data_IF_579835847223
#
_entry.id   IF_579835847223
#
_cell.length_a   1.000
_cell.length_b   1.000
_cell.length_c   1.000
_cell.angle_alpha   90.00
_cell.angle_beta   90.00
_cell.angle_gamma   90.00
#
_symmetry.space_group_name_H-M   'P 1'
#
loop_
_entity.id
_entity.type
_entity.pdbx_description
1 polymer ?
#
# COMPACT_ATOMS: atom_id res chain seq x y z
N UNK A 1 -16.92 29.38 6.82
CA UNK A 1 -15.92 28.98 5.48
C UNK A 1 -14.59 28.13 6.41
N UNK A 2 -14.37 28.77 7.31
CA UNK A 2 -12.70 27.95 8.38
C UNK A 2 -13.03 26.21 8.75
N UNK A 3 -13.88 26.03 8.77
CA UNK A 3 -14.84 24.66 8.86
C UNK A 3 -14.41 23.67 7.63
N UNK A 4 -15.05 24.40 6.66
CA UNK A 4 -14.55 23.82 5.40
C UNK A 4 -13.42 23.64 5.05
N UNK A 5 -12.48 24.75 4.89
CA UNK A 5 -10.99 24.40 4.61
C UNK A 5 -10.09 23.85 5.54
N UNK A 6 -10.86 23.66 7.14
CA UNK A 6 -9.88 22.54 7.52
C UNK A 6 -10.18 21.17 7.10
N UNK A 7 -11.71 20.86 6.56
CA UNK A 7 -12.37 19.70 6.39
C UNK A 7 -11.90 19.49 4.94
N UNK A 8 -11.28 20.10 3.83
CA UNK A 8 -10.69 20.10 2.69
C UNK A 8 -9.38 19.80 2.97
N UNK A 9 -8.72 20.65 3.70
CA UNK A 9 -7.40 20.28 4.34
C UNK A 9 -7.25 18.98 4.79
N UNK A 10 -7.91 18.37 5.85
CA UNK A 10 -7.88 16.86 6.04
C UNK A 10 -8.13 15.77 5.21
N UNK A 11 -8.92 16.23 4.73
CA UNK A 11 -9.05 15.36 3.32
C UNK A 11 -7.60 14.89 2.45
N UNK A 12 -7.15 16.13 1.88
CA UNK A 12 -6.23 16.13 0.85
C UNK A 12 -4.88 15.21 2.00
N UNK A 13 -4.71 15.78 2.86
CA UNK A 13 -3.90 15.37 3.77
C UNK A 13 -4.01 13.32 4.66
N UNK A 14 -5.26 13.31 4.36
CA UNK A 14 -5.17 11.57 4.74
C UNK A 14 -5.19 10.96 3.03
N UNK A 15 -5.23 11.76 2.05
CA UNK A 15 -4.71 10.93 1.06
C UNK A 15 -3.50 11.09 0.93
N UNK A 16 -2.75 11.77 1.17
CA UNK A 16 -1.02 12.27 1.08
C UNK A 16 -0.59 11.24 1.80
N UNK A 17 -1.08 11.01 3.23
CA UNK A 17 -0.45 10.19 4.46
C UNK A 17 -0.75 8.51 3.95
N UNK A 18 -1.91 8.38 3.21
CA UNK A 18 -2.30 6.85 2.95
C UNK A 18 -1.64 6.45 1.99
N UNK A 19 -0.90 7.35 1.25
CA UNK A 19 0.11 6.82 0.16
C UNK A 19 1.35 6.79 0.64
N UNK A 20 1.96 7.71 1.59
CA UNK A 20 3.12 7.62 2.35
C UNK A 20 3.29 6.58 3.56
N UNK A 21 2.19 6.14 4.39
CA UNK A 21 2.35 5.54 4.83
C UNK A 21 2.14 3.56 4.25
N UNK A 22 1.35 4.03 2.76
CA UNK A 22 1.70 2.84 1.76
C UNK A 22 3.04 2.34 1.49
N UNK A 23 4.02 3.75 1.20
CA UNK A 23 5.37 3.31 1.00
C UNK A 23 6.03 2.87 2.15
N UNK A 24 5.74 3.56 3.35
CA UNK A 24 6.90 3.15 4.40
C UNK A 24 6.53 1.79 4.62
N UNK A 25 5.34 0.95 4.87
CA UNK A 25 4.73 -0.63 4.99
C UNK A 25 5.45 -0.94 4.02
N UNK A 26 5.60 -0.70 2.78
CA UNK A 26 6.36 -1.54 1.45
C UNK A 26 7.85 -1.75 1.62
N UNK A 27 8.19 -0.69 2.46
CA UNK A 27 10.25 -0.23 2.61
C UNK A 27 10.43 -0.82 3.89
N UNK A 28 9.21 -1.21 4.61
CA UNK A 28 9.29 -1.90 6.39
C UNK A 28 9.19 -3.33 5.75
N UNK A 29 8.11 -3.84 4.97
CA UNK A 29 8.33 -5.77 4.79
C UNK A 29 9.45 -5.62 3.67
N UNK A 30 9.73 -4.76 2.81
CA UNK A 30 11.02 -5.24 2.09
C UNK A 30 12.52 -5.41 3.55
N UNK A 31 12.47 -3.92 4.05
CA UNK A 31 13.95 -4.36 5.24
C UNK A 31 13.92 -5.80 5.92
N UNK A 32 12.49 -5.84 6.42
CA UNK A 32 12.10 -7.28 7.69
C UNK A 32 12.93 -8.71 6.90
N UNK A 33 12.30 -8.51 5.43
CA UNK A 33 12.47 -9.49 4.52
C UNK A 33 13.60 -9.54 4.11
N UNK A 34 14.75 -8.42 3.72
CA UNK A 34 15.53 -8.76 3.33
C UNK A 34 16.55 -8.96 4.55
N UNK A 35 16.25 -8.61 5.75
CA UNK A 35 16.55 -9.31 7.05
C UNK A 35 16.86 -10.51 7.36
N UNK A 36 15.49 -10.94 6.88
CA UNK A 36 15.39 -12.76 6.95
C UNK A 36 16.60 -13.23 5.71
N UNK A 37 16.32 -12.83 4.50
CA UNK A 37 17.32 -13.07 3.56
C UNK A 37 18.84 -12.77 3.47
N UNK A 38 18.99 -12.12 4.48
CA UNK A 38 20.56 -11.86 5.07
C UNK A 38 20.87 -10.97 3.91
N UNK A 39 19.74 -10.14 2.78
CA UNK A 39 20.05 -9.68 1.86
C UNK A 39 21.11 -9.96 0.62
N UNK A 40 21.28 -11.44 0.63
CA UNK A 40 21.78 -12.39 -0.44
C UNK A 40 20.60 -11.87 -1.86
N UNK A 41 21.42 -11.62 -2.91
CA UNK A 41 20.75 -11.83 -4.10
C UNK A 41 20.37 -12.87 -4.80
N UNK A 42 20.92 -13.83 -4.74
CA UNK A 42 20.31 -15.44 -4.90
C UNK A 42 18.92 -15.54 -4.04
N UNK A 43 18.95 -15.58 -2.99
CA UNK A 43 18.28 -15.95 -2.02
C UNK A 43 16.70 -14.95 -2.58
N UNK A 44 16.91 -13.77 -2.61
CA UNK A 44 15.58 -13.11 -3.18
C UNK A 44 15.46 -12.85 -4.43
N UNK A 45 16.30 -13.71 -5.24
CA UNK A 45 15.56 -14.31 -6.24
C UNK A 45 15.54 -15.86 -6.79
N UNK A 46 15.25 -16.43 -5.82
CA UNK A 46 14.47 -17.12 -5.57
C UNK A 46 13.38 -17.11 -4.63
N UNK A 47 13.13 -16.38 -3.85
CA UNK A 47 12.18 -15.68 -3.07
C UNK A 47 11.14 -15.35 -4.31
N UNK A 48 11.39 -14.18 -4.70
CA UNK A 48 10.49 -14.06 -6.21
C UNK A 48 9.78 -14.89 -6.94
N UNK A 49 10.63 -16.23 -7.13
CA UNK A 49 10.42 -17.00 -8.21
C UNK A 49 9.53 -17.93 -7.31
N UNK A 50 9.74 -18.29 -5.85
CA UNK A 50 8.43 -18.60 -5.33
C UNK A 50 7.52 -18.00 -5.13
N UNK A 51 7.16 -16.59 -5.22
CA UNK A 51 6.31 -16.03 -4.72
C UNK A 51 4.65 -15.93 -5.82
N UNK A 52 3.93 -16.76 -5.60
CA UNK A 52 2.78 -16.74 -6.50
C UNK A 52 1.85 -15.33 -6.64
N UNK A 53 0.97 -15.54 -7.50
CA UNK A 53 0.28 -14.17 -7.86
C UNK A 53 -0.70 -13.98 -6.95
N UNK A 54 -0.82 -14.67 -6.07
CA UNK A 54 -2.03 -14.71 -5.37
C UNK A 54 -1.72 -14.17 -3.83
N UNK A 55 -0.52 -14.52 -3.85
CA UNK A 55 0.35 -13.89 -2.64
C UNK A 55 0.49 -12.89 -2.77
N UNK A 56 0.98 -12.05 -3.74
CA UNK A 56 1.28 -10.60 -4.42
C UNK A 56 0.06 -9.92 -4.17
N UNK A 57 -1.00 -10.59 -4.54
CA UNK A 57 -2.28 -9.70 -4.49
C UNK A 57 -2.62 -9.70 -2.97
N UNK A 58 -2.54 -10.28 -2.20
CA UNK A 58 -2.88 -10.43 -1.23
C UNK A 58 -2.49 -9.67 -0.02
N UNK A 59 -0.99 -9.51 -0.25
CA UNK A 59 0.30 -8.39 0.32
C UNK A 59 -0.31 -7.16 -0.03
N UNK A 60 -0.64 -7.04 -1.63
CA UNK A 60 -1.08 -5.50 -1.74
C UNK A 60 -2.26 -4.90 -1.11
N UNK A 61 -3.21 -6.01 -1.22
CA UNK A 61 -4.58 -5.40 -0.22
C UNK A 61 -3.90 -5.48 1.47
N UNK A 62 -3.58 -6.07 1.73
CA UNK A 62 -3.31 -6.06 2.68
C UNK A 62 -2.46 -4.87 3.80
N UNK A 63 -1.38 -3.93 2.77
CA UNK A 63 -0.64 -2.59 2.43
C UNK A 63 -1.51 -1.73 2.39
N UNK A 64 -2.38 -1.91 1.63
CA UNK A 64 -3.08 -0.77 1.21
C UNK A 64 -4.58 -0.88 2.13
N UNK A 65 -5.16 -1.53 2.58
CA UNK A 65 -5.67 -1.49 3.72
C UNK A 65 -5.34 -1.12 4.89
N UNK A 66 -4.20 -1.64 5.56
CA UNK A 66 -3.69 -1.25 6.77
C UNK A 66 -2.95 0.51 6.58
N UNK A 67 -2.73 0.82 5.10
CA UNK A 67 -2.47 2.11 4.83
C UNK A 67 -3.78 2.77 5.04
N UNK A 68 -5.14 2.63 4.70
CA UNK A 68 -5.89 2.96 4.70
C UNK A 68 -6.56 3.31 6.52
N UNK A 69 -6.78 2.38 7.08
CA UNK A 69 -7.02 1.79 8.03
C UNK A 69 -6.03 3.14 9.44
N UNK A 70 -4.66 3.21 9.19
CA UNK A 70 -4.09 4.34 10.01
C UNK A 70 -3.80 5.47 9.69
N UNK A 71 -4.13 5.28 8.10
CA UNK A 71 -4.38 6.90 7.70
C UNK A 71 -5.74 7.55 8.40
N UNK A 72 -6.72 7.30 8.27
CA UNK A 72 -8.24 7.43 9.43
C UNK A 72 -7.91 7.38 10.93
N UNK A 73 -6.91 6.82 11.49
CA UNK A 73 -6.73 6.87 13.00
C UNK A 73 -5.98 8.27 12.83
N UNK A 74 -4.89 8.45 12.05
CA UNK A 74 -3.98 9.15 12.15
C UNK A 74 -5.52 11.12 12.21
N UNK A 75 -6.07 10.68 10.99
CA UNK A 75 -7.74 11.68 10.86
C UNK A 75 -8.35 12.14 12.07
N UNK A 76 -8.48 10.83 12.54
CA UNK A 76 -9.46 10.85 13.93
C UNK A 76 -8.80 11.33 14.66
N UNK A 77 -7.57 11.62 15.19
CA UNK A 77 -6.44 12.05 16.06
C UNK A 77 -6.49 13.56 16.31
N UNK A 78 -6.29 14.08 14.99
CA UNK A 78 -5.89 15.72 14.14
C UNK A 78 -7.44 15.92 14.50
N UNK A 79 -8.73 15.65 13.96
CA UNK A 79 -9.80 16.36 13.85
C UNK A 79 -10.45 16.20 15.46
N UNK A 80 -10.18 15.22 16.65
CA UNK A 80 -9.71 15.19 18.07
C UNK A 80 -9.88 16.37 18.73
N UNK A 81 -8.10 16.62 18.39
CA UNK A 81 -7.79 17.72 18.76
C UNK A 81 -7.85 19.13 18.47
N UNK A 82 -8.61 19.10 17.05
CA UNK A 82 -9.20 20.33 16.62
C UNK A 82 -10.54 21.03 16.93
N UNK A 83 -11.23 20.01 18.57
CA UNK A 83 -12.47 20.50 18.96
C UNK A 83 -13.63 20.24 17.64
N UNK A 84 -13.68 19.30 16.95
CA UNK A 84 -14.80 19.32 16.06
C UNK A 84 -15.98 19.07 16.81
N UNK A 85 -17.16 18.80 16.57
CA UNK A 85 -17.84 18.34 17.56
C UNK A 85 -18.34 16.70 16.88
N UNK A 86 -17.75 16.33 15.88
CA UNK A 86 -18.40 14.88 15.31
C UNK A 86 -17.12 14.12 14.85
N UNK A 87 -15.81 14.12 15.35
CA UNK A 87 -14.33 13.72 14.61
C UNK A 87 -14.47 12.11 14.45
N UNK A 88 -15.24 11.53 15.35
CA UNK A 88 -15.41 10.28 14.91
C UNK A 88 -16.22 9.96 13.54
N UNK A 89 -17.51 10.53 13.40
CA UNK A 89 -18.14 10.48 12.30
C UNK A 89 -17.75 11.03 11.23
N UNK A 90 -16.52 11.82 11.02
CA UNK A 90 -16.05 12.65 9.98
C UNK A 90 -14.77 11.20 9.35
N UNK A 91 -14.17 10.93 10.65
CA UNK A 91 -13.31 9.91 10.65
C UNK A 91 -13.66 8.58 9.84
N UNK A 92 -14.80 8.22 10.23
CA UNK A 92 -15.37 6.98 9.63
C UNK A 92 -16.21 7.05 8.08
N UNK A 93 -16.35 8.73 7.68
CA UNK A 93 -16.72 8.97 6.11
C UNK A 93 -15.81 8.80 5.51
N UNK A 94 -14.75 9.46 5.83
CA UNK A 94 -13.01 9.37 5.25
C UNK A 94 -12.85 8.53 5.07
N UNK A 95 -12.83 7.10 5.81
CA UNK A 95 -12.42 5.86 5.79
C UNK A 95 -13.38 5.59 4.87
N UNK A 96 -14.34 5.18 4.77
CA UNK A 96 -15.44 4.41 3.61
C UNK A 96 -15.67 5.00 2.31
N UNK A 97 -15.02 6.55 2.44
CA UNK A 97 -15.28 7.07 0.77
C UNK A 97 -14.05 6.58 0.17
N UNK A 98 -12.40 6.52 1.11
CA UNK A 98 -11.33 6.01 0.89
C UNK A 98 -11.58 3.96 0.39
N UNK A 99 -11.61 3.38 1.21
CA UNK A 99 -12.43 2.02 0.86
C UNK A 99 -13.18 2.08 -0.36
N UNK A 100 -13.70 2.94 -0.49
CA UNK A 100 -15.05 2.75 -1.88
C UNK A 100 -13.95 3.20 -3.09
N UNK A 101 -13.07 4.26 -2.84
CA UNK A 101 -12.52 4.73 -3.90
C UNK A 101 -11.38 3.21 -4.03
N UNK A 102 -10.74 3.34 -3.30
CA UNK A 102 -9.71 1.97 -3.06
C UNK A 102 -10.73 0.26 -4.58
N UNK A 103 -11.43 0.14 -3.62
CA UNK A 103 -12.34 -1.19 -3.91
C UNK A 103 -12.50 -0.44 -5.46
N UNK A 104 -13.35 0.88 -5.97
CA UNK A 104 -13.93 0.95 -7.31
C UNK A 104 -12.26 0.62 -8.15
N UNK A 105 -11.14 1.47 -8.23
CA UNK A 105 -9.73 1.19 -8.24
C UNK A 105 -9.16 -0.34 -8.46
N UNK A 106 -9.91 -1.08 -7.58
CA UNK A 106 -8.96 -2.21 -7.43
C UNK A 106 -10.15 -3.38 -8.37
N UNK A 107 -11.80 -3.02 -8.53
CA UNK A 107 -12.56 -4.20 -8.84
C UNK A 107 -12.38 -3.25 -10.54
N UNK A 108 -12.14 -2.27 -11.05
CA UNK A 108 -11.71 -1.77 -12.18
C UNK A 108 -10.02 -2.66 -12.38
N UNK A 109 -10.30 -3.70 -13.73
CA UNK A 109 -9.17 -4.09 -13.81
C UNK A 109 -7.83 -3.72 -14.27
N UNK A 110 -7.88 -2.65 -14.21
CA UNK A 110 -6.55 -1.81 -14.50
C UNK A 110 -5.93 -1.77 -13.23
N UNK A 111 -6.06 -1.58 -12.00
CA UNK A 111 -5.36 -1.45 -10.61
C UNK A 111 -4.50 -3.08 -10.49
N UNK A 112 -5.49 -3.85 -10.34
CA UNK A 112 -5.18 -5.26 -9.85
C UNK A 112 -4.36 -6.04 -11.37
N UNK A 113 -4.66 -6.25 -12.76
CA UNK A 113 -3.99 -6.41 -13.61
C UNK A 113 -2.73 -5.37 -14.00
N UNK A 114 -2.47 -4.14 -13.76
CA UNK A 114 -0.97 -3.77 -14.02
C UNK A 114 -0.11 -4.21 -12.89
N UNK A 115 -0.76 -4.39 -11.51
CA UNK A 115 0.17 -5.41 -10.73
C UNK A 115 0.71 -6.77 -11.54
N UNK A 116 0.02 -7.46 -11.65
CA UNK A 116 -0.20 -8.65 -12.20
C UNK A 116 0.64 -8.65 -13.23
N UNK A 117 0.72 -8.06 -13.92
CA UNK A 117 1.70 -8.06 -15.22
C UNK A 117 2.94 -7.89 -14.35
N UNK A 118 3.26 -6.48 -13.69
CA UNK A 118 4.55 -5.91 -14.01
C UNK A 118 4.85 -6.77 -12.69
N UNK A 119 4.44 -8.00 -11.83
CA UNK A 119 4.94 -9.22 -11.07
C UNK A 119 5.49 -10.08 -12.26
N UNK A 120 4.48 -10.58 -13.11
CA UNK A 120 4.76 -11.35 -14.14
C UNK A 120 5.99 -11.09 -14.91
N UNK A 121 6.94 -9.72 -14.97
CA UNK A 121 7.91 -9.48 -15.83
C UNK A 121 9.14 -10.12 -14.96
N UNK A 122 8.83 -10.56 -13.52
CA UNK A 122 9.99 -10.53 -12.88
C UNK A 122 11.00 -11.71 -12.87
N UNK A 123 10.05 -12.97 -13.04
CA UNK A 123 10.70 -14.21 -12.43
C UNK A 123 11.36 -14.52 -14.26
N UNK A 124 10.95 -14.01 -15.25
CA UNK A 124 12.01 -14.31 -17.06
C UNK A 124 12.88 -13.61 -16.47
N UNK A 125 13.36 -12.44 -16.26
CA UNK A 125 14.04 -11.33 -16.07
C UNK A 125 15.70 -12.12 -15.24
N UNK A 126 14.96 -12.96 -14.11
CA UNK A 126 15.81 -13.79 -12.63
C UNK A 126 16.58 -14.80 -13.91
N UNK A 127 15.79 -15.63 -14.63
CA UNK A 127 16.07 -16.85 -15.14
C UNK A 127 16.97 -16.31 -16.38
N UNK A 128 16.97 -15.42 -17.01
CA UNK A 128 17.90 -14.83 -18.08
C UNK A 128 18.93 -14.73 -17.75
N UNK A 129 19.23 -13.31 -16.51
CA UNK A 129 20.72 -13.09 -15.57
C UNK A 129 21.03 -14.13 -15.28
N UNK A 130 20.65 -15.82 -14.89
CA UNK A 130 21.32 -16.64 -14.00
C UNK A 130 21.34 -17.78 -14.97
N UNK A 131 20.94 -17.54 -16.53
CA UNK A 131 21.29 -18.09 -17.37
C UNK A 131 22.71 -17.68 -18.01
N UNK A 132 23.11 -16.40 -18.24
CA UNK A 132 24.28 -15.55 -18.66
C UNK A 132 25.21 -15.50 -17.59
N UNK A 133 24.86 -16.25 -16.73
CA UNK A 133 26.34 -16.06 -15.25
C UNK A 133 26.67 -17.50 -15.60
N UNK A 134 25.67 -19.00 -15.89
CA UNK A 134 26.16 -19.75 -15.91
C UNK A 134 27.21 -20.26 -17.32
N UNK A 135 27.32 -19.22 -18.31
CA UNK A 135 27.66 -19.71 -19.69
C UNK A 135 29.49 -18.65 -19.76
#
# INVERSE_FOLDING_TARGET
MEKLIILAGSAVINVLFSKGIALGLVLILFWIKGRQLKFNSEEWDNYFLELSQEKVIKIALGIAGSAIAASALISYAILGRAEFHHPFLIAAALFCCSVLWFCHKWRGEKGKAYLLRRFAEIPPVILEKREREKK
#
